data_IF_417898300997
#
_entry.id   IF_417898300997
#
_cell.length_a   1.000
_cell.length_b   1.000
_cell.length_c   1.000
_cell.angle_alpha   90.00
_cell.angle_beta   90.00
_cell.angle_gamma   90.00
#
_symmetry.space_group_name_H-M   'P 1'
#
loop_
_entity.id
_entity.type
_entity.pdbx_description
1 polymer ?
#
# COMPACT_ATOMS: atom_id res chain seq x y z
N UNK A 1 16.94 21.62 8.70
CA UNK A 1 17.30 20.98 7.38
C UNK A 1 16.24 19.95 7.11
N UNK A 2 16.04 20.13 6.14
CA UNK A 2 14.65 18.65 5.82
C UNK A 2 16.07 17.39 5.18
N UNK A 3 15.25 15.88 6.00
CA UNK A 3 16.30 14.89 5.39
C UNK A 3 14.94 14.33 5.40
N UNK A 4 15.06 13.64 3.75
CA UNK A 4 13.86 12.50 3.27
C UNK A 4 13.78 11.46 3.98
N UNK A 5 14.75 10.53 4.62
CA UNK A 5 14.70 9.54 5.13
C UNK A 5 14.47 9.21 5.76
N UNK A 6 14.53 10.57 6.98
CA UNK A 6 13.63 10.14 8.60
C UNK A 6 12.59 11.67 8.77
N UNK A 7 12.11 12.46 7.61
CA UNK A 7 11.01 12.84 7.27
C UNK A 7 10.52 12.64 6.34
N UNK A 8 9.57 11.68 6.18
CA UNK A 8 8.83 11.04 4.98
C UNK A 8 7.61 10.26 5.88
N UNK A 9 6.66 10.28 4.92
CA UNK A 9 5.42 9.57 5.33
C UNK A 9 5.59 7.97 6.27
N UNK A 10 6.30 7.35 6.01
CA UNK A 10 6.92 5.74 6.76
C UNK A 10 7.21 6.28 7.82
N UNK A 11 8.50 7.67 7.91
CA UNK A 11 8.69 7.75 9.66
C UNK A 11 7.86 8.16 10.24
N UNK A 12 7.07 9.37 10.12
CA UNK A 12 5.83 9.48 10.50
C UNK A 12 4.86 8.90 11.15
N UNK A 13 4.57 7.98 10.16
CA UNK A 13 3.27 6.89 10.86
C UNK A 13 3.79 5.85 11.72
N UNK A 14 5.30 5.10 11.42
CA UNK A 14 5.64 4.56 12.63
C UNK A 14 6.17 5.29 13.99
N UNK A 15 6.56 6.36 13.59
CA UNK A 15 6.35 6.89 15.15
C UNK A 15 5.30 7.53 15.45
N UNK A 16 4.13 7.85 15.12
CA UNK A 16 3.11 8.30 15.80
C UNK A 16 2.26 6.39 16.20
N UNK A 17 2.43 5.54 15.29
CA UNK A 17 1.89 4.18 16.07
C UNK A 17 2.52 3.63 16.73
N UNK A 18 4.02 4.19 17.02
CA UNK A 18 4.92 3.77 18.52
C UNK A 18 4.24 4.73 19.62
N UNK A 19 3.84 5.90 19.30
CA UNK A 19 3.67 6.43 20.19
C UNK A 19 2.53 5.64 20.88
N UNK A 20 1.24 5.48 20.34
CA UNK A 20 0.12 5.00 20.76
C UNK A 20 0.32 3.51 21.59
N UNK A 21 1.13 2.93 21.09
CA UNK A 21 1.95 1.30 21.80
C UNK A 21 2.53 1.71 22.82
N UNK A 22 3.62 2.78 23.25
CA UNK A 22 3.58 3.33 24.41
C UNK A 22 2.88 3.46 25.09
N UNK A 23 1.95 4.43 24.98
CA UNK A 23 0.72 5.15 25.61
C UNK A 23 0.32 3.74 26.27
N UNK A 24 0.04 2.97 25.54
CA UNK A 24 -0.07 1.26 25.73
C UNK A 24 0.20 0.69 26.75
N UNK A 25 1.66 0.98 27.16
CA UNK A 25 2.78 -0.02 28.23
C UNK A 25 2.92 -1.12 26.69
N UNK A 26 2.56 -1.20 25.67
CA UNK A 26 3.05 -1.89 24.66
C UNK A 26 4.37 -1.32 24.37
N UNK A 27 5.23 -3.06 23.60
CA UNK A 27 6.62 -2.43 23.00
C UNK A 27 6.74 -1.84 21.84
N UNK A 28 7.13 -0.75 21.10
CA UNK A 28 7.47 -0.05 20.23
C UNK A 28 8.25 -1.52 18.76
N UNK A 29 7.30 -0.77 17.87
CA UNK A 29 7.57 -1.20 16.70
C UNK A 29 8.64 -1.24 16.24
N UNK A 30 9.54 -1.55 15.40
CA UNK A 30 10.63 -1.84 14.42
C UNK A 30 10.17 -1.07 13.09
N UNK A 31 11.42 -0.65 12.16
CA UNK A 31 11.33 -0.63 10.83
C UNK A 31 10.97 -1.58 10.24
N UNK A 32 11.74 -3.00 10.51
CA UNK A 32 11.30 -4.16 10.03
C UNK A 32 10.00 -4.93 9.99
N UNK A 33 9.36 -4.84 10.88
CA UNK A 33 8.32 -5.27 11.81
C UNK A 33 7.14 -4.64 11.28
N UNK A 34 7.23 -3.19 11.10
CA UNK A 34 6.33 -2.44 10.81
C UNK A 34 6.36 -2.44 8.53
N UNK A 35 7.37 -2.92 8.63
CA UNK A 35 6.96 -3.31 6.76
C UNK A 35 6.80 -3.81 6.48
N UNK A 36 7.06 -5.08 7.63
CA UNK A 36 6.78 -6.51 7.28
C UNK A 36 5.08 -6.56 7.31
N UNK A 37 4.70 -6.37 8.76
CA UNK A 37 3.39 -6.13 8.71
C UNK A 37 2.35 -5.56 8.08
N UNK A 38 2.48 -4.29 7.52
CA UNK A 38 1.77 -2.97 6.90
C UNK A 38 1.84 -3.09 5.64
N UNK A 39 3.17 -2.42 5.04
CA UNK A 39 3.74 -2.20 4.18
C UNK A 39 3.99 -3.19 3.17
N UNK A 40 4.80 -4.47 3.26
CA UNK A 40 4.84 -5.62 2.38
C UNK A 40 3.43 -6.07 1.72
N UNK A 41 2.35 -6.30 2.46
CA UNK A 41 1.34 -6.88 2.30
C UNK A 41 0.45 -5.80 0.73
N UNK A 42 0.56 -4.53 1.33
CA UNK A 42 -0.25 -3.77 0.29
C UNK A 42 1.17 -3.31 -0.96
N UNK A 43 2.24 -3.53 -0.83
CA UNK A 43 3.19 -2.99 -1.85
C UNK A 43 3.18 -4.48 -2.88
N UNK A 44 2.88 -5.73 -2.12
CA UNK A 44 2.35 -7.08 -3.21
C UNK A 44 1.25 -6.87 -3.75
N UNK A 45 0.39 -6.61 -3.45
CA UNK A 45 -0.95 -6.43 -4.47
C UNK A 45 -0.53 -5.14 -5.14
N UNK A 46 -0.28 -3.94 -5.03
CA UNK A 46 0.36 -3.02 -6.09
C UNK A 46 1.09 -3.53 -7.28
N UNK A 47 1.73 -4.25 -6.93
CA UNK A 47 3.39 -5.10 -8.06
C UNK A 47 2.13 -5.63 -8.93
N UNK A 48 1.16 -6.63 -8.68
CA UNK A 48 0.28 -7.41 -9.35
C UNK A 48 -0.49 -6.83 -10.24
N UNK A 49 -0.82 -5.61 -9.86
CA UNK A 49 -1.64 -4.58 -10.94
C UNK A 49 -0.69 -3.91 -11.43
N UNK A 50 0.78 -3.57 -10.99
CA UNK A 50 1.91 -2.90 -12.19
C UNK A 50 2.21 -3.79 -13.13
N UNK A 51 2.07 -5.05 -12.96
CA UNK A 51 2.89 -6.46 -13.93
C UNK A 51 1.84 -6.15 -15.00
N UNK A 52 0.08 -6.27 -14.33
CA UNK A 52 -0.75 -6.51 -14.88
C UNK A 52 -0.57 -5.57 -16.11
N UNK A 53 -0.93 -4.03 -15.64
CA UNK A 53 -0.68 -2.63 -16.37
C UNK A 53 0.27 -2.98 -17.39
N UNK A 54 1.46 -2.97 -17.31
CA UNK A 54 2.70 -3.47 -18.04
C UNK A 54 2.35 -4.34 -19.14
N UNK A 55 2.01 -6.03 -18.85
CA UNK A 55 1.63 -6.78 -19.81
C UNK A 55 0.63 -6.18 -20.67
N UNK A 56 -0.48 -5.13 -20.27
CA UNK A 56 -1.53 -5.11 -20.93
C UNK A 56 -1.21 -4.31 -22.15
N UNK A 57 -0.34 -2.75 -21.37
CA UNK A 57 0.59 -2.03 -22.06
C UNK A 57 1.03 -2.32 -23.06
N UNK A 58 1.20 -3.40 -23.12
CA UNK A 58 3.22 -4.21 -24.26
C UNK A 58 1.67 -4.31 -25.55
N UNK A 59 0.85 -5.13 -25.20
CA UNK A 59 0.24 -6.21 -25.77
C UNK A 59 -0.93 -5.82 -26.55
N UNK A 60 -1.67 -5.79 -27.58
CA UNK A 60 -2.66 -5.86 -28.36
C UNK A 60 -4.13 -5.96 -27.11
N UNK A 61 -4.35 -5.40 -26.33
CA UNK A 61 -5.61 -5.76 -25.35
C UNK A 61 -7.22 -5.34 -25.98
N UNK A 62 -8.08 -5.67 -26.25
CA UNK A 62 -9.27 -4.39 -26.25
C UNK A 62 -10.23 -5.12 -24.81
N UNK A 63 -10.65 -3.69 -24.22
CA UNK A 63 -11.56 -4.04 -23.24
C UNK A 63 -13.22 -4.49 -23.35
N UNK A 64 -13.58 -5.60 -23.46
CA UNK A 64 -14.86 -5.53 -24.04
C UNK A 64 -16.02 -5.04 -22.64
N UNK A 65 -16.74 -3.88 -23.57
CA UNK A 65 -17.93 -3.40 -22.40
C UNK A 65 -18.62 -4.74 -21.31
N UNK A 66 -19.10 -4.76 -20.53
CA UNK A 66 -20.06 -5.37 -19.82
C UNK A 66 -21.34 -4.76 -20.53
N UNK A 67 -22.07 -6.16 -20.68
CA UNK A 67 -23.34 -5.58 -20.77
C UNK A 67 -24.22 -4.93 -19.23
N UNK A 68 -24.73 -3.61 -19.96
CA UNK A 68 -25.35 -2.60 -18.25
C UNK A 68 -26.50 -4.37 -18.18
N UNK A 69 -26.04 -4.35 -16.45
CA UNK A 69 -26.75 -5.27 -16.01
C UNK A 69 -28.07 -4.22 -16.52
N UNK A 70 -29.19 -5.54 -16.86
CA UNK A 70 -30.84 -5.10 -16.97
C UNK A 70 -30.78 -4.04 -15.38
N UNK A 71 -31.06 -3.11 -15.23
CA UNK A 71 -31.72 -1.96 -13.80
C UNK A 71 -32.87 -2.76 -13.89
N UNK A 72 -32.92 -3.93 -12.77
CA UNK A 72 -34.83 -4.47 -12.66
C UNK A 72 -35.72 -2.79 -11.94
N UNK A 73 -36.27 -3.02 -13.14
CA UNK A 73 -37.32 -1.96 -12.65
C UNK A 73 -38.42 -2.11 -11.72
#
# INVERSE_FOLDING_TARGET
RYDEHNHNCYTYALAFINSILTAQGKRPMTKSEFTEKFVIPQTRRASRYLTLDQVLTENEFYIVPLPEAEAER
#
